data_IF_124515536223
#
_entry.id   IF_124515536223
#
_cell.length_a   1.000
_cell.length_b   1.000
_cell.length_c   1.000
_cell.angle_alpha   90.00
_cell.angle_beta   90.00
_cell.angle_gamma   90.00
#
_symmetry.space_group_name_H-M   'P 1'
#
loop_
_entity.id
_entity.type
_entity.pdbx_description
1 polymer ?
2 water ?
#
# COMPACT_ATOMS: atom_id res chain seq x y z
N UNK A 21 16.30 -8.00 8.57
CA UNK A 21 15.10 -7.17 8.90
C UNK A 21 14.33 -6.73 7.66
N UNK A 22 13.10 -6.27 7.89
CA UNK A 22 12.21 -5.81 6.84
C UNK A 22 12.09 -4.28 6.89
N UNK A 23 12.48 -3.62 5.81
CA UNK A 23 12.43 -2.16 5.71
C UNK A 23 11.25 -1.70 4.86
N UNK A 24 10.39 -0.83 5.40
CA UNK A 24 9.26 -0.29 4.63
C UNK A 24 9.46 1.22 4.64
N UNK A 25 9.64 1.78 3.45
CA UNK A 25 9.86 3.21 3.32
C UNK A 25 9.27 3.68 2.01
N UNK A 26 9.23 4.98 1.79
CA UNK A 26 8.66 5.47 0.54
C UNK A 26 9.71 6.16 -0.32
N UNK A 27 9.48 6.10 -1.63
CA UNK A 27 10.35 6.71 -2.63
C UNK A 27 9.47 7.39 -3.65
N UNK A 28 9.98 8.46 -4.26
CA UNK A 28 9.20 9.16 -5.26
C UNK A 28 9.53 8.65 -6.65
N UNK A 29 8.64 8.94 -7.59
CA UNK A 29 8.85 8.58 -8.98
C UNK A 29 10.16 9.21 -9.43
N UNK A 30 10.35 10.47 -9.04
CA UNK A 30 11.55 11.23 -9.39
C UNK A 30 12.81 10.55 -8.87
N UNK A 31 12.76 10.02 -7.65
CA UNK A 31 13.92 9.34 -7.08
C UNK A 31 14.19 8.05 -7.83
N UNK A 32 13.13 7.39 -8.28
CA UNK A 32 13.27 6.14 -9.03
C UNK A 32 13.85 6.42 -10.41
N UNK A 33 13.70 7.66 -10.87
CA UNK A 33 14.20 8.08 -12.17
C UNK A 33 15.51 8.85 -12.04
N UNK A 34 15.48 9.92 -11.25
CA UNK A 34 16.66 10.76 -11.03
C UNK A 34 17.84 9.92 -10.55
N UNK A 35 17.54 8.72 -10.06
CA UNK A 35 18.59 7.82 -9.57
C UNK A 35 18.49 6.44 -10.23
N UNK A 48 28.37 -1.10 -4.70
CA UNK A 48 28.54 -2.55 -5.03
C UNK A 48 27.19 -3.28 -4.95
N UNK A 49 26.90 -3.85 -3.79
CA UNK A 49 25.65 -4.57 -3.58
C UNK A 49 24.48 -3.58 -3.55
N UNK A 50 24.82 -2.30 -3.51
CA UNK A 50 23.85 -1.21 -3.48
C UNK A 50 23.16 -1.07 -4.83
N UNK A 51 23.93 -0.72 -5.84
CA UNK A 51 23.40 -0.56 -7.19
C UNK A 51 22.70 -1.85 -7.61
N UNK A 52 23.36 -2.98 -7.36
CA UNK A 52 22.81 -4.29 -7.69
C UNK A 52 21.46 -4.51 -7.01
N UNK A 53 21.42 -4.32 -5.70
CA UNK A 53 20.18 -4.51 -4.96
C UNK A 53 19.07 -3.66 -5.55
N UNK A 54 19.41 -2.42 -5.90
CA UNK A 54 18.44 -1.50 -6.47
C UNK A 54 17.95 -2.00 -7.83
N UNK A 55 18.86 -2.58 -8.61
CA UNK A 55 18.46 -3.08 -9.91
C UNK A 55 17.54 -4.29 -9.76
N UNK A 56 17.82 -5.13 -8.77
CA UNK A 56 16.99 -6.31 -8.54
C UNK A 56 15.61 -5.86 -8.11
N UNK A 57 15.58 -4.84 -7.25
CA UNK A 57 14.33 -4.29 -6.75
C UNK A 57 13.48 -3.77 -7.92
N UNK A 58 14.11 -2.98 -8.78
CA UNK A 58 13.41 -2.43 -9.94
C UNK A 58 12.92 -3.53 -10.87
N UNK A 59 13.73 -4.57 -11.06
CA UNK A 59 13.34 -5.67 -11.95
C UNK A 59 12.17 -6.47 -11.36
N UNK A 60 11.92 -6.30 -10.06
CA UNK A 60 10.85 -7.05 -9.41
C UNK A 60 9.57 -6.22 -9.25
N UNK A 61 9.59 -4.98 -9.72
CA UNK A 61 8.41 -4.14 -9.55
C UNK A 61 7.33 -4.20 -10.61
N UNK A 62 6.17 -3.61 -10.29
CA UNK A 62 5.02 -3.55 -11.19
C UNK A 62 5.34 -2.68 -12.42
N UNK A 63 5.05 -3.18 -13.62
CA UNK A 63 5.30 -2.43 -14.85
C UNK A 63 4.42 -1.18 -14.90
N UNK A 64 5.00 -0.07 -15.36
CA UNK A 64 4.32 1.22 -15.42
C UNK A 64 2.99 1.22 -16.16
N UNK A 65 2.21 2.26 -15.88
CA UNK A 65 0.95 2.50 -16.55
C UNK A 65 0.82 4.02 -16.70
N UNK A 66 -0.34 4.51 -17.11
CA UNK A 66 -0.54 5.95 -17.36
C UNK A 66 -0.27 6.87 -16.16
N UNK A 67 -0.34 6.33 -14.96
CA UNK A 67 -0.22 7.14 -13.76
C UNK A 67 1.15 7.21 -13.09
N UNK A 68 2.14 6.47 -13.61
CA UNK A 68 3.47 6.53 -13.00
C UNK A 68 4.24 7.73 -13.53
N UNK A 69 4.33 8.78 -12.70
CA UNK A 69 5.03 10.00 -13.07
C UNK A 69 5.27 10.96 -11.91
N UNK A 70 5.83 12.15 -12.19
CA UNK A 70 6.10 13.13 -11.13
C UNK A 70 4.90 13.32 -10.20
N UNK A 71 5.14 13.14 -8.90
CA UNK A 71 4.07 13.29 -7.93
C UNK A 71 3.72 11.94 -7.33
N UNK A 72 3.83 10.90 -8.15
CA UNK A 72 3.54 9.55 -7.70
C UNK A 72 4.58 9.13 -6.66
N UNK A 73 4.14 8.41 -5.63
CA UNK A 73 5.03 7.93 -4.60
C UNK A 73 4.75 6.44 -4.37
N UNK A 74 5.76 5.72 -3.90
CA UNK A 74 5.65 4.30 -3.66
C UNK A 74 6.21 3.89 -2.33
N UNK A 75 5.52 2.96 -1.68
CA UNK A 75 6.05 2.35 -0.48
C UNK A 75 6.64 1.03 -0.95
N UNK A 76 7.90 0.80 -0.58
CA UNK A 76 8.61 -0.43 -0.90
C UNK A 76 8.89 -1.19 0.40
N UNK A 77 8.70 -2.51 0.37
CA UNK A 77 8.97 -3.37 1.51
C UNK A 77 10.16 -4.18 1.02
N UNK A 78 11.31 -4.00 1.66
CA UNK A 78 12.53 -4.64 1.20
C UNK A 78 13.26 -5.41 2.29
N UNK A 79 13.82 -6.54 1.88
CA UNK A 79 14.56 -7.39 2.79
C UNK A 79 15.71 -8.03 2.02
N UNK A 80 16.92 -7.87 2.53
CA UNK A 80 18.09 -8.45 1.88
C UNK A 80 18.20 -8.04 0.41
N UNK A 81 17.97 -6.76 0.14
CA UNK A 81 18.06 -6.26 -1.23
C UNK A 81 16.98 -6.75 -2.18
N UNK A 82 15.88 -7.28 -1.65
CA UNK A 82 14.81 -7.76 -2.50
C UNK A 82 13.45 -7.17 -2.14
N UNK A 83 12.62 -6.98 -3.15
CA UNK A 83 11.29 -6.40 -2.98
C UNK A 83 10.24 -7.44 -2.61
N UNK A 84 9.66 -7.31 -1.41
CA UNK A 84 8.64 -8.25 -0.96
C UNK A 84 7.24 -7.67 -1.10
N UNK A 85 7.13 -6.34 -1.15
CA UNK A 85 5.81 -5.74 -1.29
C UNK A 85 5.92 -4.28 -1.68
N UNK A 86 4.82 -3.73 -2.16
CA UNK A 86 4.81 -2.33 -2.55
C UNK A 86 3.41 -1.87 -2.80
N UNK A 87 3.24 -0.56 -2.78
CA UNK A 87 1.96 0.02 -3.09
C UNK A 87 2.27 1.43 -3.58
N UNK A 88 1.41 1.91 -4.46
CA UNK A 88 1.56 3.21 -5.10
C UNK A 88 0.53 4.20 -4.64
N UNK A 89 0.97 5.43 -4.45
CA UNK A 89 0.05 6.50 -4.07
C UNK A 89 0.06 7.59 -5.11
N UNK A 90 -1.15 8.01 -5.51
CA UNK A 90 -1.34 9.07 -6.48
C UNK A 90 -2.27 10.13 -5.89
N UNK A 91 -1.93 11.41 -6.03
CA UNK A 91 -2.80 12.47 -5.50
C UNK A 91 -4.14 12.43 -6.21
N UNK A 92 -5.22 12.69 -5.47
CA UNK A 92 -6.54 12.66 -6.08
C UNK A 92 -6.70 13.77 -7.13
N UNK A 93 -5.88 14.81 -7.05
CA UNK A 93 -6.01 15.89 -8.02
C UNK A 93 -5.28 15.60 -9.32
N UNK A 94 -4.58 14.47 -9.36
CA UNK A 94 -3.90 14.08 -10.58
C UNK A 94 -4.63 12.88 -11.18
N UNK A 95 -4.45 12.63 -12.48
CA UNK A 95 -5.12 11.49 -13.11
C UNK A 95 -4.86 10.22 -12.30
N UNK A 96 -5.91 9.45 -12.06
CA UNK A 96 -5.79 8.22 -11.29
C UNK A 96 -6.85 7.20 -11.70
N UNK A 97 -6.79 6.02 -11.11
CA UNK A 97 -7.72 4.98 -11.52
C UNK A 97 -9.18 5.27 -11.21
N UNK A 98 -9.45 6.08 -10.19
CA UNK A 98 -10.83 6.37 -9.86
C UNK A 98 -11.45 7.31 -10.87
N UNK A 99 -10.71 8.36 -11.21
CA UNK A 99 -11.20 9.40 -12.10
C UNK A 99 -11.00 9.10 -13.58
N UNK A 100 -10.04 8.24 -13.90
CA UNK A 100 -9.79 7.92 -15.29
C UNK A 100 -10.14 6.48 -15.68
N UNK A 101 -9.32 5.52 -15.26
CA UNK A 101 -9.55 4.12 -15.62
C UNK A 101 -10.96 3.61 -15.35
N UNK A 102 -11.50 3.88 -14.16
CA UNK A 102 -12.82 3.40 -13.80
C UNK A 102 -13.83 4.53 -13.65
N UNK A 103 -13.59 5.60 -14.39
CA UNK A 103 -14.44 6.78 -14.37
C UNK A 103 -15.92 6.40 -14.52
N UNK A 104 -16.23 5.51 -15.46
CA UNK A 104 -17.62 5.15 -15.69
C UNK A 104 -18.26 4.38 -14.53
N UNK A 105 -17.45 3.84 -13.63
CA UNK A 105 -18.00 3.08 -12.51
C UNK A 105 -18.31 3.95 -11.29
N UNK A 106 -17.55 5.03 -11.12
CA UNK A 106 -17.66 5.85 -9.92
C UNK A 106 -17.87 7.34 -10.18
N UNK A 107 -18.31 7.72 -11.37
CA UNK A 107 -18.47 9.15 -11.65
C UNK A 107 -19.53 9.82 -10.76
N UNK A 108 -20.38 9.04 -10.11
CA UNK A 108 -21.40 9.65 -9.25
C UNK A 108 -20.83 10.00 -7.88
N UNK A 109 -19.67 9.45 -7.57
CA UNK A 109 -19.02 9.70 -6.29
C UNK A 109 -18.20 10.99 -6.32
N UNK A 110 -18.43 11.88 -5.36
CA UNK A 110 -17.67 13.11 -5.31
C UNK A 110 -16.47 12.92 -4.42
N UNK A 111 -15.29 13.20 -4.95
CA UNK A 111 -14.06 13.04 -4.20
C UNK A 111 -13.61 14.36 -3.60
N UNK A 112 -12.84 14.31 -2.50
CA UNK A 112 -12.34 15.52 -1.84
C UNK A 112 -11.33 16.20 -2.76
N UNK A 113 -11.15 17.51 -2.61
CA UNK A 113 -10.19 18.24 -3.43
C UNK A 113 -8.78 17.78 -3.08
N UNK A 114 -8.59 17.43 -1.81
CA UNK A 114 -7.29 17.00 -1.31
C UNK A 114 -7.34 15.55 -0.82
N UNK A 115 -6.41 14.73 -1.30
CA UNK A 115 -6.40 13.34 -0.89
C UNK A 115 -5.45 12.47 -1.70
N UNK A 116 -5.44 11.19 -1.37
CA UNK A 116 -4.55 10.27 -2.06
C UNK A 116 -5.27 8.97 -2.41
N UNK A 117 -4.86 8.36 -3.52
CA UNK A 117 -5.43 7.08 -3.95
C UNK A 117 -4.32 6.03 -3.90
N UNK A 118 -4.56 4.87 -3.30
CA UNK A 118 -3.53 3.84 -3.33
C UNK A 118 -3.90 2.87 -4.43
N UNK A 119 -2.91 2.37 -5.15
CA UNK A 119 -3.20 1.40 -6.21
C UNK A 119 -2.04 0.43 -6.35
N UNK A 120 -2.20 -0.57 -7.21
CA UNK A 120 -1.13 -1.52 -7.45
C UNK A 120 -0.54 -2.15 -6.18
N UNK A 121 -1.42 -2.50 -5.25
CA UNK A 121 -0.98 -3.18 -4.04
C UNK A 121 -0.30 -4.46 -4.50
N UNK A 122 0.90 -4.71 -3.98
CA UNK A 122 1.70 -5.84 -4.39
C UNK A 122 2.38 -6.54 -3.23
N UNK A 123 2.19 -7.85 -3.16
CA UNK A 123 2.88 -8.64 -2.15
C UNK A 123 3.36 -9.92 -2.83
N UNK A 124 4.66 -10.15 -2.83
CA UNK A 124 5.14 -11.39 -3.43
C UNK A 124 5.15 -12.45 -2.33
N UNK A 125 4.06 -13.20 -2.23
CA UNK A 125 3.92 -14.18 -1.17
C UNK A 125 5.00 -15.24 -1.19
N UNK A 126 5.35 -15.70 -2.38
CA UNK A 126 6.41 -16.70 -2.51
C UNK A 126 7.72 -16.16 -1.97
N UNK A 127 8.11 -14.97 -2.41
CA UNK A 127 9.38 -14.40 -1.97
C UNK A 127 9.38 -14.00 -0.50
N UNK A 128 8.22 -13.55 0.00
CA UNK A 128 8.13 -13.14 1.40
C UNK A 128 8.31 -14.36 2.31
N UNK A 129 7.74 -15.47 1.88
CA UNK A 129 7.85 -16.72 2.63
C UNK A 129 9.32 -17.11 2.74
N UNK A 130 10.03 -17.03 1.63
CA UNK A 130 11.44 -17.39 1.59
C UNK A 130 12.29 -16.52 2.52
N UNK A 131 12.09 -15.21 2.45
CA UNK A 131 12.88 -14.27 3.25
C UNK A 131 12.36 -13.99 4.66
N UNK A 132 11.05 -13.93 4.84
CA UNK A 132 10.47 -13.61 6.15
C UNK A 132 9.84 -14.81 6.83
N UNK A 133 9.98 -15.97 6.20
CA UNK A 133 9.40 -17.17 6.75
C UNK A 133 7.92 -17.22 6.48
N UNK A 134 7.36 -18.41 6.57
CA UNK A 134 5.94 -18.61 6.36
C UNK A 134 5.20 -18.00 7.55
N UNK A 135 3.95 -17.62 7.35
CA UNK A 135 3.15 -17.06 8.43
C UNK A 135 3.54 -15.63 8.82
N UNK A 136 4.53 -15.04 8.17
CA UNK A 136 4.84 -13.65 8.51
C UNK A 136 3.69 -12.82 7.94
N UNK A 137 3.05 -11.97 8.76
CA UNK A 137 1.93 -11.17 8.26
C UNK A 137 2.31 -9.98 7.39
N UNK A 138 3.05 -10.25 6.32
CA UNK A 138 3.53 -9.20 5.42
C UNK A 138 2.44 -8.26 4.92
N UNK A 139 1.24 -8.78 4.68
CA UNK A 139 0.14 -7.94 4.20
C UNK A 139 -0.29 -6.93 5.28
N UNK A 140 -0.44 -7.42 6.50
CA UNK A 140 -0.84 -6.54 7.61
C UNK A 140 0.21 -5.47 7.85
N UNK A 141 1.46 -5.83 7.63
CA UNK A 141 2.56 -4.90 7.80
C UNK A 141 2.47 -3.82 6.72
N UNK A 142 2.13 -4.20 5.49
CA UNK A 142 2.00 -3.15 4.46
C UNK A 142 0.82 -2.24 4.77
N UNK A 143 -0.26 -2.79 5.32
CA UNK A 143 -1.41 -1.96 5.69
C UNK A 143 -0.93 -0.94 6.74
N UNK A 144 -0.18 -1.44 7.71
CA UNK A 144 0.36 -0.56 8.76
C UNK A 144 1.24 0.52 8.14
N UNK A 145 2.09 0.13 7.20
CA UNK A 145 2.97 1.08 6.55
C UNK A 145 2.14 2.17 5.84
N UNK A 146 1.04 1.78 5.20
CA UNK A 146 0.20 2.77 4.50
C UNK A 146 -0.35 3.79 5.48
N UNK A 147 -0.77 3.32 6.66
CA UNK A 147 -1.30 4.23 7.69
C UNK A 147 -0.20 5.16 8.21
N UNK A 148 0.96 4.58 8.52
CA UNK A 148 2.07 5.37 9.03
C UNK A 148 2.57 6.38 8.00
N UNK A 149 2.59 5.98 6.73
CA UNK A 149 2.98 6.87 5.65
C UNK A 149 1.93 7.99 5.52
N UNK A 150 0.65 7.63 5.57
CA UNK A 150 -0.40 8.63 5.41
C UNK A 150 -0.31 9.69 6.51
N UNK A 151 -0.08 9.25 7.73
CA UNK A 151 0.04 10.22 8.83
C UNK A 151 1.21 11.16 8.60
N UNK A 152 2.29 10.61 8.05
CA UNK A 152 3.48 11.40 7.78
C UNK A 152 3.26 12.33 6.59
N UNK A 153 2.16 12.14 5.88
CA UNK A 153 1.91 12.94 4.69
C UNK A 153 0.62 13.75 4.71
N UNK A 154 0.06 13.90 5.90
CA UNK A 154 -1.15 14.71 6.06
C UNK A 154 -2.39 14.19 5.35
N UNK A 155 -2.56 12.86 5.33
CA UNK A 155 -3.77 12.24 4.77
C UNK A 155 -4.48 11.50 5.89
N UNK A 156 -5.73 11.87 6.14
CA UNK A 156 -6.47 11.22 7.21
C UNK A 156 -7.05 9.88 6.80
N UNK A 157 -7.14 9.68 5.49
CA UNK A 157 -7.66 8.43 4.94
C UNK A 157 -7.06 8.25 3.55
N UNK A 158 -7.22 7.05 3.01
CA UNK A 158 -6.70 6.73 1.69
C UNK A 158 -7.85 6.20 0.84
N UNK A 159 -7.99 6.66 -0.39
CA UNK A 159 -9.03 6.12 -1.29
C UNK A 159 -8.45 4.97 -2.11
N UNK A 160 -9.24 3.96 -2.43
CA UNK A 160 -8.67 2.87 -3.25
C UNK A 160 -9.76 2.06 -3.90
N UNK A 161 -9.41 1.42 -5.01
CA UNK A 161 -10.37 0.55 -5.71
C UNK A 161 -9.84 -0.85 -5.59
N UNK A 162 -10.64 -1.76 -5.05
CA UNK A 162 -10.17 -3.11 -4.88
C UNK A 162 -11.12 -4.16 -5.45
N UNK A 163 -10.55 -5.32 -5.70
CA UNK A 163 -11.34 -6.46 -6.15
C UNK A 163 -12.12 -7.02 -4.96
N UNK A 164 -13.07 -7.88 -5.26
CA UNK A 164 -13.89 -8.52 -4.25
C UNK A 164 -13.00 -9.32 -3.31
N UNK A 165 -12.00 -10.00 -3.87
CA UNK A 165 -11.09 -10.81 -3.08
C UNK A 165 -10.33 -9.97 -2.09
N UNK A 166 -9.83 -8.83 -2.56
CA UNK A 166 -9.08 -7.92 -1.72
C UNK A 166 -10.00 -7.29 -0.65
N UNK A 167 -11.25 -7.01 -1.01
CA UNK A 167 -12.19 -6.47 -0.04
C UNK A 167 -12.33 -7.50 1.09
N UNK A 168 -12.41 -8.78 0.75
CA UNK A 168 -12.52 -9.80 1.79
C UNK A 168 -11.29 -9.77 2.71
N UNK A 169 -10.11 -9.63 2.12
CA UNK A 169 -8.87 -9.56 2.89
C UNK A 169 -8.91 -8.38 3.85
N UNK A 170 -9.21 -7.20 3.32
CA UNK A 170 -9.26 -6.00 4.14
C UNK A 170 -10.28 -6.12 5.25
N UNK A 171 -11.42 -6.71 4.93
CA UNK A 171 -12.46 -6.83 5.92
C UNK A 171 -12.01 -7.72 7.08
N UNK A 172 -11.31 -8.80 6.74
CA UNK A 172 -10.78 -9.75 7.71
C UNK A 172 -9.59 -9.18 8.49
N UNK A 173 -8.95 -8.15 7.94
CA UNK A 173 -7.80 -7.56 8.60
C UNK A 173 -8.15 -6.79 9.87
N UNK A 174 -9.42 -6.42 10.03
CA UNK A 174 -9.78 -5.63 11.19
C UNK A 174 -9.74 -4.15 10.86
N UNK A 175 -8.94 -3.79 9.86
CA UNK A 175 -8.87 -2.38 9.44
C UNK A 175 -10.30 -1.95 9.15
N UNK A 176 -10.74 -0.84 9.76
CA UNK A 176 -12.12 -0.37 9.62
C UNK A 176 -12.38 0.37 8.32
N UNK A 177 -12.19 -0.34 7.21
CA UNK A 177 -12.39 0.24 5.91
C UNK A 177 -13.86 0.54 5.68
N UNK A 178 -14.12 1.47 4.78
CA UNK A 178 -15.49 1.86 4.46
C UNK A 178 -15.74 1.79 2.96
N UNK A 179 -16.75 1.03 2.58
CA UNK A 179 -17.11 0.92 1.18
C UNK A 179 -17.92 2.13 0.77
N UNK A 180 -17.39 2.87 -0.19
CA UNK A 180 -18.05 4.05 -0.69
C UNK A 180 -19.02 3.62 -1.78
N UNK A 181 -18.56 2.72 -2.66
CA UNK A 181 -19.43 2.24 -3.71
C UNK A 181 -18.97 0.91 -4.28
N UNK A 182 -19.95 0.05 -4.53
CA UNK A 182 -19.71 -1.26 -5.12
C UNK A 182 -20.06 -1.11 -6.59
N UNK A 183 -19.18 -1.55 -7.47
CA UNK A 183 -19.44 -1.42 -8.89
C UNK A 183 -19.25 -2.73 -9.60
N UNK A 184 -19.86 -2.86 -10.77
CA UNK A 184 -19.71 -4.10 -11.51
C UNK A 184 -18.76 -3.88 -12.66
N UNK A 185 -17.52 -4.34 -12.50
CA UNK A 185 -16.54 -4.22 -13.56
C UNK A 185 -17.12 -4.94 -14.78
N UNK A 186 -17.59 -6.16 -14.55
CA UNK A 186 -18.22 -6.95 -15.60
C UNK A 186 -19.53 -7.51 -15.05
N UNK A 187 -20.11 -8.48 -15.74
CA UNK A 187 -21.36 -9.07 -15.27
C UNK A 187 -21.14 -9.79 -13.94
N UNK A 188 -20.02 -10.51 -13.81
CA UNK A 188 -19.73 -11.25 -12.59
C UNK A 188 -18.55 -10.70 -11.78
N UNK A 189 -17.93 -9.63 -12.25
CA UNK A 189 -16.78 -9.03 -11.57
C UNK A 189 -17.14 -7.78 -10.78
N UNK A 190 -17.08 -7.85 -9.45
CA UNK A 190 -17.39 -6.69 -8.63
C UNK A 190 -16.13 -6.04 -8.07
N UNK A 191 -16.12 -4.71 -8.11
CA UNK A 191 -15.01 -3.94 -7.57
C UNK A 191 -15.57 -2.91 -6.62
N UNK A 192 -14.72 -2.38 -5.74
CA UNK A 192 -15.25 -1.48 -4.74
C UNK A 192 -14.35 -0.29 -4.52
N UNK A 193 -14.98 0.87 -4.37
CA UNK A 193 -14.29 2.11 -4.04
C UNK A 193 -14.35 2.21 -2.51
N UNK A 194 -13.20 2.30 -1.86
CA UNK A 194 -13.17 2.35 -0.41
C UNK A 194 -12.37 3.50 0.12
N UNK A 195 -12.60 3.82 1.39
CA UNK A 195 -11.71 4.75 2.07
C UNK A 195 -11.10 3.88 3.17
N UNK A 196 -9.79 4.01 3.35
CA UNK A 196 -9.03 3.29 4.36
C UNK A 196 -8.66 4.34 5.41
N UNK A 197 -9.10 4.16 6.66
CA UNK A 197 -8.79 5.14 7.70
C UNK A 197 -7.35 5.09 8.17
N UNK A 198 -6.76 6.28 8.35
CA UNK A 198 -5.38 6.39 8.79
C UNK A 198 -5.27 7.26 10.05
N UNK A 199 -6.24 7.13 10.95
CA UNK A 199 -6.21 7.90 12.19
C UNK A 199 -5.37 7.20 13.25
N UNK A 200 -5.25 7.79 14.44
CA UNK A 200 -4.44 7.16 15.48
C UNK A 200 -5.00 5.80 15.88
N UNK A 201 -6.32 5.66 15.94
CA UNK A 201 -6.90 4.37 16.33
C UNK A 201 -6.53 3.27 15.34
N UNK A 202 -6.43 3.65 14.07
CA UNK A 202 -6.10 2.69 13.03
C UNK A 202 -4.64 2.31 13.12
N UNK A 203 -3.78 3.29 13.35
CA UNK A 203 -2.35 3.03 13.50
C UNK A 203 -2.10 2.11 14.71
N UNK A 204 -2.85 2.32 15.79
CA UNK A 204 -2.66 1.49 16.98
C UNK A 204 -3.25 0.12 16.75
N UNK A 205 -4.35 0.07 16.01
CA UNK A 205 -5.01 -1.19 15.74
C UNK A 205 -4.14 -2.10 14.90
N UNK A 206 -3.67 -1.57 13.76
CA UNK A 206 -2.81 -2.36 12.88
C UNK A 206 -1.48 -2.66 13.54
N UNK A 207 -0.93 -1.66 14.22
CA UNK A 207 0.34 -1.84 14.91
C UNK A 207 0.26 -2.91 15.99
N UNK A 208 -0.84 -2.92 16.74
CA UNK A 208 -1.03 -3.89 17.80
C UNK A 208 -1.15 -5.29 17.25
N UNK A 209 -1.82 -5.42 16.12
CA UNK A 209 -1.99 -6.72 15.48
C UNK A 209 -0.63 -7.27 15.02
N UNK A 210 0.20 -6.40 14.45
CA UNK A 210 1.53 -6.80 13.99
C UNK A 210 2.41 -7.20 15.16
N UNK A 211 2.37 -6.41 16.23
CA UNK A 211 3.19 -6.74 17.39
C UNK A 211 2.82 -8.12 17.94
N UNK A 212 1.54 -8.34 18.20
CA UNK A 212 1.13 -9.62 18.76
C UNK A 212 1.34 -10.81 17.81
N UNK A 213 1.46 -10.55 16.51
CA UNK A 213 1.66 -11.64 15.55
C UNK A 213 3.12 -11.92 15.27
N UNK A 214 3.98 -10.94 15.53
CA UNK A 214 5.40 -11.13 15.25
C UNK A 214 6.26 -11.00 16.49
N UNK A 215 5.69 -10.47 17.57
CA UNK A 215 6.44 -10.30 18.79
C UNK A 215 7.54 -9.25 18.68
N UNK A 216 7.47 -8.44 17.63
CA UNK A 216 8.46 -7.39 17.43
C UNK A 216 8.36 -6.37 18.56
N UNK A 217 9.41 -5.57 18.75
CA UNK A 217 9.39 -4.56 19.81
C UNK A 217 8.24 -3.58 19.50
N UNK A 218 7.41 -3.26 20.50
CA UNK A 218 6.27 -2.36 20.34
C UNK A 218 6.56 -1.01 19.67
N UNK A 219 7.74 -0.45 19.91
CA UNK A 219 8.08 0.85 19.32
C UNK A 219 8.35 0.72 17.81
N UNK A 220 8.62 -0.50 17.36
CA UNK A 220 8.94 -0.75 15.95
C UNK A 220 7.78 -0.45 15.00
N UNK A 221 6.54 -0.53 15.49
CA UNK A 221 5.38 -0.28 14.63
C UNK A 221 4.86 1.15 14.70
N UNK A 222 5.56 2.00 15.45
CA UNK A 222 5.11 3.37 15.63
C UNK A 222 5.81 4.39 14.74
N UNK A 223 6.79 3.96 13.95
CA UNK A 223 7.58 4.90 13.17
C UNK A 223 7.34 4.92 11.67
N UNK A 224 7.94 5.91 11.02
CA UNK A 224 7.93 6.00 9.56
C UNK A 224 9.20 6.69 9.10
N UNK A 225 10.03 6.00 8.29
CA UNK A 225 9.90 4.63 7.78
C UNK A 225 9.81 3.58 8.88
N UNK A 226 9.47 2.37 8.46
CA UNK A 226 9.36 1.25 9.35
C UNK A 226 10.54 0.30 9.18
N UNK A 227 11.03 -0.22 10.30
CA UNK A 227 12.10 -1.22 10.30
C UNK A 227 11.67 -2.31 11.26
N UNK A 228 11.35 -3.48 10.71
CA UNK A 228 10.87 -4.59 11.51
C UNK A 228 11.82 -5.79 11.53
N UNK A 229 12.05 -6.35 12.72
CA UNK A 229 12.95 -7.50 12.80
C UNK A 229 12.19 -8.75 12.37
N UNK A 230 12.84 -9.55 11.54
CA UNK A 230 12.26 -10.77 11.04
C UNK A 230 13.14 -11.95 11.44
#
# INVERSE_FOLDING_TARGET
MGSSHHHHHHSSGLVPRGSHMLELFDVSYEELQTTRSEELYKLRKKTFSDRLGWEVICSQGMESDEFDGPGTRYILGICEGQLVCSVRFTSLDRPNMITHTFQHCFSDVTLPAYGTESSRFFVDKARARALLGEHYPISQVLFLAMVNWAQNNAYGNIYTIVSRAMLKILTRSGWQIKVIKEAFLTEKERIYLLTLPAGQDDKQQLGGDVVSRTGCPPVAVTTWPLTLPV
#
